data_IF_300509661861
#
_entry.id   IF_300509661861
#
_cell.length_a   1.000
_cell.length_b   1.000
_cell.length_c   1.000
_cell.angle_alpha   90.00
_cell.angle_beta   90.00
_cell.angle_gamma   90.00
#
_symmetry.space_group_name_H-M   'P 1'
#
loop_
_entity.id
_entity.type
_entity.pdbx_description
1 polymer ?
#
# COMPACT_ATOMS: atom_id res chain seq x y z
N UNK A 1 -7.97 -17.60 -4.50
CA UNK A 1 -7.10 -16.39 -5.07
C UNK A 1 -8.28 -15.99 -6.25
N UNK A 2 -8.95 -15.28 -6.54
CA UNK A 2 -9.64 -14.55 -7.53
C UNK A 2 -8.96 -14.80 -8.76
N UNK A 3 -9.49 -14.64 -10.10
CA UNK A 3 -9.02 -15.04 -11.32
C UNK A 3 -8.60 -13.28 -11.84
N UNK A 4 -8.97 -12.73 -11.32
CA UNK A 4 -8.15 -11.48 -11.69
C UNK A 4 -7.44 -10.54 -10.93
N UNK A 5 -6.74 -11.63 -10.15
CA UNK A 5 -5.88 -11.21 -9.16
C UNK A 5 -4.68 -10.00 -9.52
N UNK A 6 -3.92 -10.76 -10.68
CA UNK A 6 -3.28 -10.32 -11.41
C UNK A 6 -3.41 -9.44 -12.46
N UNK A 7 -4.51 -8.99 -12.68
CA UNK A 7 -5.12 -7.61 -13.41
C UNK A 7 -4.95 -6.26 -13.08
N UNK A 8 -4.52 -5.64 -13.61
CA UNK A 8 -5.21 -3.85 -13.52
C UNK A 8 -6.09 -4.03 -13.51
N UNK A 9 -6.30 -3.09 -12.13
CA UNK A 9 -8.12 -2.50 -12.15
C UNK A 9 -7.83 -0.89 -11.94
N UNK A 10 -8.23 -0.33 -13.01
CA UNK A 10 -8.36 1.03 -12.94
C UNK A 10 -9.37 1.73 -11.67
N UNK A 11 -8.85 2.63 -11.00
CA UNK A 11 -9.49 2.84 -9.43
C UNK A 11 -10.23 3.96 -9.96
N UNK A 12 -11.55 3.85 -9.50
CA UNK A 12 -12.32 5.22 -9.36
C UNK A 12 -12.26 6.28 -8.57
N UNK A 13 -13.23 7.45 -9.21
CA UNK A 13 -12.39 8.81 -8.21
C UNK A 13 -12.14 8.45 -6.92
N UNK A 14 -13.30 7.92 -6.32
CA UNK A 14 -13.33 7.56 -4.87
C UNK A 14 -12.39 6.83 -4.56
N UNK A 15 -11.94 6.30 -5.16
CA UNK A 15 -10.38 5.31 -4.71
C UNK A 15 -9.20 5.54 -4.62
N UNK A 16 -9.31 6.79 -6.04
CA UNK A 16 -8.29 7.52 -5.77
C UNK A 16 -7.80 8.70 -4.91
N UNK A 17 -8.62 9.19 -4.22
CA UNK A 17 -8.73 10.13 -3.09
C UNK A 17 -8.58 9.26 -1.54
N UNK A 18 -8.90 8.09 -1.69
CA UNK A 18 -8.39 6.77 -1.04
C UNK A 18 -7.04 7.02 -1.29
N UNK A 19 -6.45 6.66 -2.51
CA UNK A 19 -5.06 6.37 -3.02
C UNK A 19 -4.23 7.64 -1.89
N UNK A 20 -4.82 8.45 -2.40
CA UNK A 20 -4.43 10.32 -1.73
C UNK A 20 -4.25 10.25 -0.70
N UNK A 21 -5.10 9.84 0.06
CA UNK A 21 -4.63 9.57 1.63
C UNK A 21 -4.65 8.75 2.34
N UNK A 22 -4.05 7.06 1.91
CA UNK A 22 -2.99 6.31 2.38
C UNK A 22 -1.59 6.46 1.94
N UNK A 23 -1.32 7.33 0.54
CA UNK A 23 0.19 7.89 0.27
C UNK A 23 0.71 9.22 1.37
N UNK A 24 -0.75 9.68 1.96
CA UNK A 24 0.42 10.47 2.84
C UNK A 24 0.13 9.56 4.20
N UNK A 25 -0.52 9.01 4.93
CA UNK A 25 -0.24 8.42 5.96
C UNK A 25 1.11 7.61 5.95
N UNK A 26 1.31 7.10 4.36
CA UNK A 26 2.47 5.90 4.23
C UNK A 26 4.04 6.96 4.28
N UNK A 27 3.82 7.69 3.58
CA UNK A 27 4.81 8.71 3.79
C UNK A 27 5.19 9.19 5.25
N UNK A 28 4.09 9.72 5.86
CA UNK A 28 4.20 10.69 7.64
C UNK A 28 4.94 9.34 8.45
N UNK A 29 4.72 7.75 8.01
CA UNK A 29 5.02 6.57 8.84
C UNK A 29 6.39 6.36 8.15
N UNK A 30 6.66 6.33 7.11
CA UNK A 30 7.88 6.36 6.71
C UNK A 30 8.74 7.37 7.13
N UNK A 31 8.76 8.52 7.14
CA UNK A 31 9.36 9.90 7.87
C UNK A 31 10.05 9.82 8.86
N UNK A 32 8.84 8.52 9.90
CA UNK A 32 9.01 8.42 10.91
C UNK A 32 10.52 7.08 11.84
N UNK A 33 9.90 6.04 10.27
CA UNK A 33 11.03 5.02 10.98
C UNK A 33 12.46 5.12 10.34
N UNK A 34 12.43 6.17 9.29
CA UNK A 34 13.47 6.66 8.75
C UNK A 34 14.32 7.47 10.42
N UNK A 35 13.41 8.84 10.82
CA UNK A 35 13.66 9.35 11.78
C UNK A 35 14.69 8.31 13.48
N UNK A 36 13.43 7.57 13.45
CA UNK A 36 12.92 6.54 14.99
C UNK A 36 14.48 5.38 15.01
N UNK A 37 14.45 4.40 13.91
CA UNK A 37 15.11 3.42 13.57
C UNK A 37 16.50 3.69 13.59
N UNK A 38 17.38 2.68 14.65
CA UNK A 38 18.59 2.74 14.23
C UNK A 38 19.21 2.04 12.99
N UNK A 39 20.24 2.71 12.68
CA UNK A 39 21.10 1.83 11.02
C UNK A 39 21.25 0.81 11.36
N UNK A 40 20.52 -0.13 10.34
CA UNK A 40 21.70 -1.54 9.91
C UNK A 40 20.45 -2.32 9.05
N UNK A 41 20.69 -3.59 9.05
CA UNK A 41 20.02 -4.56 8.71
C UNK A 41 18.36 -5.01 8.97
N UNK A 42 17.87 -4.24 10.32
CA UNK A 42 16.64 -4.21 10.53
C UNK A 42 16.20 -3.13 10.12
N UNK A 43 16.43 -1.94 10.09
CA UNK A 43 15.95 -1.00 9.39
C UNK A 43 15.65 -1.09 8.12
N UNK A 44 16.52 -1.45 7.31
CA UNK A 44 16.15 -1.92 5.84
C UNK A 44 14.97 -2.62 5.44
N UNK A 45 15.10 -3.64 6.43
CA UNK A 45 14.32 -4.91 6.26
C UNK A 45 12.66 -3.94 6.42
N UNK A 46 12.60 -3.25 7.20
CA UNK A 46 10.87 -2.42 7.91
C UNK A 46 11.16 -1.42 6.82
N UNK A 47 11.99 -1.08 6.26
CA UNK A 47 11.79 0.30 5.29
C UNK A 47 10.96 -0.32 3.89
N UNK A 48 11.66 -1.77 3.67
CA UNK A 48 11.38 -2.22 2.29
C UNK A 48 9.67 -3.13 2.47
N UNK A 49 9.41 -3.59 3.66
CA UNK A 49 8.83 -4.07 3.95
C UNK A 49 7.18 -3.40 3.76
N UNK A 50 7.59 -1.82 4.30
CA UNK A 50 6.40 -1.00 4.72
C UNK A 50 6.54 -0.18 3.17
N UNK A 51 7.50 -0.18 2.20
CA UNK A 51 7.03 0.53 0.89
C UNK A 51 5.93 -0.74 0.36
N UNK A 52 6.68 -1.95 0.18
CA UNK A 52 5.68 -3.23 -0.67
C UNK A 52 4.41 -2.96 0.04
N UNK A 53 3.83 -2.93 1.23
CA UNK A 53 3.14 -2.69 1.79
C UNK A 53 2.14 -2.00 1.93
N UNK A 54 2.75 -0.13 1.49
CA UNK A 54 2.21 0.93 0.71
C UNK A 54 1.03 0.49 -0.71
N UNK A 55 2.37 -0.13 -1.12
CA UNK A 55 1.48 -0.60 -2.56
C UNK A 55 0.75 -1.42 -3.23
N UNK A 56 0.79 -2.85 -1.92
CA UNK A 56 -0.70 -3.48 -1.83
C UNK A 56 -1.89 -2.96 -1.27
N UNK A 57 -1.41 -1.57 -0.50
CA UNK A 57 -2.63 -0.83 0.03
C UNK A 57 -3.48 -0.49 -1.07
N UNK A 58 -2.78 0.33 -2.08
CA UNK A 58 -3.29 0.77 -2.85
C UNK A 58 -4.29 -0.52 -3.93
N UNK A 59 -3.57 -1.66 -4.09
CA UNK A 59 -4.30 -2.85 -4.94
C UNK A 59 -5.39 -3.23 -4.07
N UNK A 60 -5.28 -3.16 -3.00
CA UNK A 60 -6.80 -3.66 -2.08
C UNK A 60 -7.57 -2.78 -1.59
N UNK A 61 -7.52 -1.35 -2.14
CA UNK A 61 -8.74 -0.70 -2.38
C UNK A 61 -9.60 -0.61 -3.64
N UNK A 62 -8.85 -1.76 -4.53
CA UNK A 62 -9.87 -2.38 -5.47
C UNK A 62 -9.80 -3.11 -5.72
N UNK A 63 -10.14 -3.89 -4.15
CA UNK A 63 -10.63 -5.62 -4.28
C UNK A 63 -11.91 -5.69 -3.26
N UNK A 64 -12.84 -6.59 -3.24
CA UNK A 64 -13.61 -7.00 -2.56
C UNK A 64 -12.95 -8.28 -2.13
N UNK A 65 -13.53 -8.68 -0.49
CA UNK A 65 -12.31 -9.60 0.10
C UNK A 65 -12.18 -10.89 -0.39
N UNK A 66 -12.65 -11.41 -1.53
CA UNK A 66 -12.52 -12.86 -2.25
C UNK A 66 -11.79 -12.37 -3.37
N UNK A 67 -10.91 -11.10 -3.40
CA UNK A 67 -10.19 -10.13 -4.21
C UNK A 67 -10.88 -10.14 -6.31
N UNK A 68 -11.71 -10.23 -5.55
CA UNK A 68 -12.51 -9.70 -7.27
C UNK A 68 -12.66 -8.21 -7.02
N UNK A 69 -12.56 -7.70 -8.78
CA UNK A 69 -12.89 -5.93 -8.38
C UNK A 69 -14.06 -5.36 -7.96
N UNK A 70 -13.32 -4.41 -6.97
CA UNK A 70 -14.47 -3.67 -6.79
C UNK A 70 -15.40 -2.38 -7.41
N UNK A 71 -16.46 -2.83 -7.74
CA UNK A 71 -17.45 -1.67 -8.33
C UNK A 71 -17.48 -0.22 -7.77
#
# INVERSE_FOLDING_TARGET
MHSSTYQYLKPTDFQLAQMGDLRAAAEAYGAALEALLPDGPDKTFVIRAHRSNAMWANVALTRNPDGSPRS
#
